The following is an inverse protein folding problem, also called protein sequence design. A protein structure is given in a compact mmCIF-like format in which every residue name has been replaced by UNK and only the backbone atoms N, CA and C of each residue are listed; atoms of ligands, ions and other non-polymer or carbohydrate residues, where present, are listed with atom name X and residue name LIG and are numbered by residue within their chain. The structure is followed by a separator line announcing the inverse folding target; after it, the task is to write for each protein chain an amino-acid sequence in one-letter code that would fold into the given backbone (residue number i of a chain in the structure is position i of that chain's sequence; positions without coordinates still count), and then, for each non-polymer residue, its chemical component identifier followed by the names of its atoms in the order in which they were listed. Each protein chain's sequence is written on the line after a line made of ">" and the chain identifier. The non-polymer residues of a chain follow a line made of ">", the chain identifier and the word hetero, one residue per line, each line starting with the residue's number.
data_IF_178820761125
#
_entry.id   IF_178820761125
#
_cell.length_a   1.000
_cell.length_b   1.000
_cell.length_c   1.000
_cell.angle_alpha   90.00
_cell.angle_beta   90.00
_cell.angle_gamma   90.00
#
_symmetry.space_group_name_H-M   'P 1'
#
loop_
_entity.id
_entity.type
_entity.pdbx_description
1 polymer ?
#
# COMPACT_ATOMS: atom_id res chain seq x y z
N UNK A 1 6.93 4.80 27.76
CA UNK A 1 6.38 6.13 26.79
C UNK A 1 7.72 7.05 26.93
N UNK A 2 8.28 7.30 27.57
CA UNK A 2 9.55 7.97 28.31
C UNK A 2 11.21 7.24 27.64
N UNK A 3 10.99 6.12 27.07
CA UNK A 3 11.88 5.20 26.33
C UNK A 3 11.74 5.25 24.48
N UNK A 4 10.91 5.59 23.98
CA UNK A 4 10.21 5.96 23.13
C UNK A 4 10.82 7.15 22.66
N UNK A 5 10.51 8.35 23.88
CA UNK A 5 11.20 9.37 23.62
C UNK A 5 12.31 10.15 23.95
N UNK A 6 13.41 9.18 24.28
CA UNK A 6 14.88 9.44 24.26
C UNK A 6 15.25 9.16 23.17
N UNK A 7 14.66 8.08 21.89
CA UNK A 7 15.56 7.57 20.49
C UNK A 7 14.95 8.77 19.13
N UNK A 8 13.98 9.54 20.13
CA UNK A 8 13.53 9.91 18.31
C UNK A 8 14.40 11.29 18.21
N UNK A 9 15.15 11.73 19.07
CA UNK A 9 15.98 13.10 19.25
C UNK A 9 17.95 12.75 18.82
N UNK A 10 18.04 11.55 19.38
CA UNK A 10 19.39 11.05 18.69
C UNK A 10 19.76 10.90 17.09
N UNK A 11 18.12 10.90 16.19
CA UNK A 11 18.82 11.41 14.77
C UNK A 11 18.29 12.04 14.24
N UNK A 12 19.71 13.00 14.42
CA UNK A 12 19.69 14.14 13.51
C UNK A 12 20.21 13.55 12.27
N UNK A 13 19.60 12.67 11.34
CA UNK A 13 19.67 12.11 10.28
C UNK A 13 18.86 12.82 8.73
N UNK A 14 19.82 13.30 8.01
CA UNK A 14 18.76 13.69 7.05
C UNK A 14 19.27 12.28 5.93
N UNK A 15 18.49 11.90 5.90
CA UNK A 15 18.07 10.59 4.92
C UNK A 15 17.71 11.63 3.55
N UNK A 16 18.96 11.82 2.39
CA UNK A 16 17.99 12.60 1.20
C UNK A 16 17.78 11.20 0.43
N UNK A 17 16.67 11.19 0.49
CA UNK A 17 15.70 10.42 -0.27
C UNK A 17 16.08 10.61 -1.56
N UNK A 18 16.25 9.76 -2.57
CA UNK A 18 15.77 9.86 -3.67
C UNK A 18 15.01 9.81 -4.45
N UNK A 19 13.79 10.64 -3.70
CA UNK A 19 13.07 10.95 -4.38
C UNK A 19 12.55 11.82 -5.85
N UNK A 20 12.65 12.01 -6.76
CA UNK A 20 12.26 12.66 -7.38
C UNK A 20 11.69 13.26 -7.55
N UNK A 21 11.95 14.64 -6.74
CA UNK A 21 10.52 15.87 -6.86
C UNK A 21 10.87 16.18 -8.32
N UNK A 22 9.57 15.70 -9.47
CA UNK A 22 9.08 16.39 -10.82
C UNK A 22 9.08 18.09 -10.32
N UNK A 23 9.72 18.51 -10.28
CA UNK A 23 9.65 19.96 -9.90
C UNK A 23 8.66 20.36 -11.36
N UNK A 24 7.43 21.06 -10.64
CA UNK A 24 7.12 21.33 -11.96
C UNK A 24 7.53 22.71 -12.82
N UNK A 25 8.34 22.35 -14.13
CA UNK A 25 8.59 23.76 -14.68
C UNK A 25 7.06 24.56 -15.59
N UNK A 26 7.43 25.59 -14.40
CA UNK A 26 6.06 26.67 -15.38
C UNK A 26 7.02 27.21 -16.83
N UNK A 27 6.07 26.57 -17.79
CA UNK A 27 6.57 26.89 -18.73
C UNK A 27 5.95 28.11 -19.52
N UNK A 28 7.06 29.15 -19.52
CA UNK A 28 6.64 30.22 -20.44
C UNK A 28 6.46 30.14 -21.74
N UNK A 29 5.26 30.71 -22.20
CA UNK A 29 4.23 30.96 -23.56
C UNK A 29 5.74 30.87 -24.76
N UNK A 30 5.83 30.00 -25.40
CA UNK A 30 6.39 30.88 -26.95
C UNK A 30 5.12 30.15 -28.23
N UNK A 31 4.54 30.96 -28.58
CA UNK A 31 4.01 30.87 -29.46
C UNK A 31 4.14 30.07 -30.87
N UNK A 32 3.76 28.84 -31.70
CA UNK A 32 4.02 28.65 -32.52
C UNK A 32 2.84 28.76 -33.34
N UNK A 33 3.40 29.67 -35.00
CA UNK A 33 2.57 29.28 -35.29
C UNK A 33 2.29 28.12 -36.78
N UNK A 34 1.21 28.19 -36.61
CA UNK A 34 0.67 26.94 -37.58
C UNK A 34 0.26 27.45 -38.82
N UNK A 35 0.81 27.37 -39.89
CA UNK A 35 1.02 27.51 -41.40
C UNK A 35 0.05 26.69 -41.97
N UNK A 36 -1.18 26.97 -42.24
CA UNK A 36 -2.15 26.43 -43.06
C UNK A 36 -1.97 25.80 -44.31
N UNK A 37 -1.60 25.25 -44.86
CA UNK A 37 -1.14 25.33 -46.39
C UNK A 37 -2.48 24.24 -47.04
N UNK A 38 -3.06 25.50 -47.45
CA UNK A 38 -4.42 24.82 -48.26
C UNK A 38 -3.79 24.19 -49.88
N UNK A 39 -3.85 22.80 -50.21
CA UNK A 39 -3.53 22.37 -51.37
C UNK A 39 -4.69 21.74 -51.96
N UNK A 40 -4.83 22.59 -53.53
CA UNK A 40 -5.63 21.86 -54.20
C UNK A 40 -5.52 20.50 -55.32
N UNK A 41 -6.55 19.68 -55.00
CA UNK A 41 -6.29 18.86 -56.01
C UNK A 41 -5.91 18.82 -57.48
N UNK A 42 -5.29 18.43 -58.68
CA UNK A 42 -5.41 17.98 -59.63
C UNK A 42 -4.41 17.07 -60.45
N UNK A 43 -5.38 15.91 -61.00
CA UNK A 43 -4.82 14.93 -61.50
C UNK A 43 -3.75 14.29 -61.93
N UNK A 44 -3.09 12.87 -62.08
CA UNK A 44 -3.05 12.48 -63.53
C UNK A 44 -1.59 11.18 -62.78
N UNK A 45 -1.96 10.38 -62.81
CA UNK A 45 -1.33 9.62 -63.49
C UNK A 45 0.31 8.60 -63.51
N UNK A 46 0.42 7.40 -62.79
CA UNK A 46 2.06 6.00 -63.19
C UNK A 46 2.05 6.17 -61.81
N UNK A 47 2.67 4.78 -61.52
CA UNK A 47 3.41 4.41 -60.99
C UNK A 47 4.98 4.58 -60.86
N UNK A 48 5.39 4.56 -59.62
CA UNK A 48 6.81 3.72 -59.18
C UNK A 48 6.92 3.86 -57.67
N UNK A 49 7.56 2.70 -57.53
CA UNK A 49 8.15 1.56 -56.47
C UNK A 49 7.67 2.26 -54.96
N UNK A 50 7.48 1.56 -53.96
CA UNK A 50 7.24 2.01 -52.87
C UNK A 50 8.44 1.77 -52.16
N UNK A 51 9.34 3.27 -51.79
CA UNK A 51 10.64 3.07 -50.85
C UNK A 51 10.07 3.01 -49.65
N UNK A 52 10.05 2.23 -49.12
CA UNK A 52 10.11 2.24 -47.52
C UNK A 52 11.08 3.20 -46.96
N UNK A 53 9.94 4.40 -46.79
CA UNK A 53 10.45 5.39 -45.42
C UNK A 53 11.53 4.74 -44.49
N UNK A 54 12.30 4.02 -43.73
CA UNK A 54 12.82 3.88 -42.85
C UNK A 54 12.34 5.13 -41.94
N UNK A 55 11.56 4.94 -41.23
CA UNK A 55 11.47 5.51 -39.86
C UNK A 55 12.59 5.67 -38.81
N UNK A 56 13.07 6.68 -39.67
CA UNK A 56 14.76 6.74 -37.95
C UNK A 56 13.49 7.18 -36.87
N UNK A 57 14.24 6.05 -36.21
CA UNK A 57 13.46 5.64 -34.98
C UNK A 57 14.05 6.62 -33.90
N UNK A 58 14.04 7.86 -33.29
CA UNK A 58 14.46 8.46 -32.59
C UNK A 58 15.44 8.19 -31.39
N UNK A 59 16.78 8.11 -31.17
CA UNK A 59 17.74 7.10 -30.06
C UNK A 59 16.25 7.65 -28.80
N UNK A 60 15.72 6.14 -28.22
CA UNK A 60 15.53 6.07 -27.05
C UNK A 60 16.14 6.98 -26.11
N UNK A 61 15.90 7.84 -25.65
CA UNK A 61 15.99 8.52 -24.44
C UNK A 61 16.07 7.77 -23.60
N UNK A 62 17.32 7.75 -22.75
CA UNK A 62 17.96 6.94 -21.57
C UNK A 62 16.81 6.50 -20.66
N UNK A 63 16.36 5.80 -20.62
CA UNK A 63 15.17 5.25 -19.20
C UNK A 63 15.03 5.98 -18.64
N UNK A 64 14.11 6.42 -17.52
CA UNK A 64 13.89 6.84 -16.46
C UNK A 64 14.66 5.93 -15.40
N UNK A 65 15.20 6.36 -14.09
CA UNK A 65 15.72 4.95 -13.45
C UNK A 65 14.97 4.22 -12.78
N UNK A 66 13.65 4.63 -12.14
CA UNK A 66 12.56 3.52 -12.40
C UNK A 66 11.41 4.00 -12.26
N UNK A 67 10.26 3.68 -13.42
CA UNK A 67 8.98 4.33 -13.25
C UNK A 67 8.29 4.60 -11.95
N UNK A 68 6.94 4.95 -12.28
CA UNK A 68 6.54 5.29 -10.71
C UNK A 68 5.87 3.75 -10.18
N UNK A 69 4.96 3.03 -11.45
CA UNK A 69 4.52 1.81 -10.89
C UNK A 69 5.77 0.70 -10.25
N UNK A 70 7.48 0.98 -10.21
CA UNK A 70 8.03 0.08 -10.24
C UNK A 70 8.48 0.33 -8.53
N UNK A 71 8.48 2.22 -8.79
CA UNK A 71 8.88 2.08 -6.99
C UNK A 71 7.80 1.96 -6.11
N UNK A 72 6.45 2.05 -6.28
CA UNK A 72 5.00 1.57 -5.58
C UNK A 72 5.53 -0.32 -5.04
N UNK A 73 6.72 -0.92 -5.58
CA UNK A 73 7.24 -2.17 -5.30
C UNK A 73 7.90 -1.98 -3.91
N UNK A 74 8.26 -1.18 -3.67
CA UNK A 74 9.18 -0.36 -2.49
C UNK A 74 8.44 0.25 -1.50
N UNK A 75 7.01 0.13 -1.44
CA UNK A 75 6.54 1.32 -0.64
C UNK A 75 6.07 0.27 0.47
N UNK A 76 5.40 -0.41 0.30
CA UNK A 76 5.12 -1.71 1.32
C UNK A 76 6.28 -2.79 1.91
N UNK A 77 5.80 -3.54 3.20
CA UNK A 77 6.42 -4.07 3.63
C UNK A 77 5.59 -5.05 4.15
N UNK A 78 6.28 -6.04 3.83
CA UNK A 78 5.23 -7.72 4.68
C UNK A 78 5.63 -7.99 6.55
N UNK A 79 4.94 -7.45 6.98
CA UNK A 79 4.89 -7.33 8.59
C UNK A 79 4.50 -8.77 9.25
N UNK A 80 5.28 -9.96 9.87
CA UNK A 80 5.58 -10.98 10.26
C UNK A 80 5.86 -10.52 12.07
N UNK A 81 4.12 -10.65 12.23
CA UNK A 81 4.14 -10.15 13.97
C UNK A 81 4.42 -11.42 14.88
N UNK A 82 5.45 -11.18 15.53
CA UNK A 82 5.54 -12.38 16.69
C UNK A 82 4.54 -12.04 17.94
N UNK A 83 3.71 -13.00 18.56
CA UNK A 83 2.85 -12.92 19.40
C UNK A 83 2.94 -14.12 20.36
N UNK A 84 2.69 -13.99 21.26
CA UNK A 84 2.82 -15.20 22.28
C UNK A 84 2.07 -16.81 21.62
N UNK A 85 0.95 -16.63 20.99
CA UNK A 85 0.47 -18.36 20.06
C UNK A 85 1.00 -17.86 18.38
N UNK A 86 1.90 -17.14 18.11
CA UNK A 86 2.18 -17.72 16.86
C UNK A 86 2.59 -16.71 16.32
N UNK A 87 2.78 -16.46 14.83
CA UNK A 87 3.41 -15.51 14.08
C UNK A 87 1.96 -15.17 13.44
N UNK A 88 1.83 -13.64 13.20
CA UNK A 88 0.50 -13.45 12.32
C UNK A 88 1.14 -12.70 11.34
N UNK A 89 0.40 -12.37 10.22
CA UNK A 89 1.08 -11.76 9.03
C UNK A 89 -0.02 -10.42 8.76
N UNK A 90 0.61 -9.30 8.39
CA UNK A 90 0.15 -7.89 7.89
C UNK A 90 0.35 -7.13 6.61
N UNK A 91 0.19 -6.11 6.45
CA UNK A 91 1.13 -5.35 5.65
C UNK A 91 1.15 -4.01 6.47
N UNK A 92 2.53 -3.78 5.99
CA UNK A 92 2.96 -2.36 6.23
C UNK A 92 3.20 -1.60 5.10
N UNK A 93 3.17 0.27 5.32
CA UNK A 93 3.95 0.44 4.14
C UNK A 93 4.69 1.52 4.72
N UNK A 94 5.62 2.20 3.84
CA UNK A 94 6.51 3.44 4.19
C UNK A 94 5.70 4.79 4.26
N UNK A 95 5.97 5.77 5.39
CA UNK A 95 5.49 7.06 5.52
C UNK A 95 6.63 7.88 6.23
N UNK A 96 6.43 9.13 5.54
CA UNK A 96 7.57 9.97 6.38
C UNK A 96 6.81 11.09 7.10
N UNK A 97 7.29 11.29 8.27
CA UNK A 97 6.40 12.57 8.61
C UNK A 97 7.31 13.15 9.42
N UNK A 98 6.70 14.53 8.86
CA UNK A 98 7.10 16.13 8.97
C UNK A 98 7.49 16.43 9.99
N UNK A 99 9.29 16.20 10.25
CA UNK A 99 9.61 16.85 11.66
C UNK A 99 9.47 18.34 11.98
N UNK A 100 8.50 18.67 12.83
CA UNK A 100 8.01 19.94 13.17
C UNK A 100 8.73 21.43 13.29
N UNK A 101 10.26 21.14 14.02
CA UNK A 101 11.60 21.94 14.02
C UNK A 101 12.38 22.57 12.79
N UNK A 102 12.02 21.51 12.19
CA UNK A 102 13.39 21.25 10.71
C UNK A 102 12.65 20.99 9.58
N UNK A 103 11.90 21.67 8.78
CA UNK A 103 11.47 21.32 7.27
C UNK A 103 12.07 20.05 6.93
N UNK A 104 13.99 19.90 6.65
CA UNK A 104 14.17 19.27 5.96
C UNK A 104 14.41 18.10 6.85
N UNK A 105 13.76 17.74 7.54
CA UNK A 105 14.00 16.11 8.10
C UNK A 105 12.49 15.51 8.75
N UNK A 106 12.59 14.42 8.00
CA UNK A 106 11.62 13.63 8.41
C UNK A 106 11.72 12.37 9.42
N UNK A 107 10.43 11.94 10.07
CA UNK A 107 10.47 10.91 11.17
C UNK A 107 9.95 9.67 9.96
N UNK A 108 11.10 8.57 9.68
CA UNK A 108 10.36 7.61 8.57
C UNK A 108 9.57 6.63 9.67
N UNK A 109 8.45 5.93 9.32
CA UNK A 109 7.73 5.17 10.13
C UNK A 109 7.01 4.29 9.09
N UNK A 110 6.80 2.98 9.66
CA UNK A 110 5.95 1.69 9.14
C UNK A 110 4.58 2.51 9.21
N UNK A 111 3.52 2.51 8.42
CA UNK A 111 2.11 2.47 9.39
C UNK A 111 1.37 1.23 9.10
N UNK A 112 0.60 1.01 9.64
CA UNK A 112 -0.28 -0.21 9.58
C UNK A 112 -1.42 -0.39 10.34
N UNK A 113 -2.43 -1.41 10.49
CA UNK A 113 -3.73 -1.15 11.34
C UNK A 113 -2.96 -1.63 12.87
N UNK A 114 -3.98 -0.94 13.68
CA UNK A 114 -3.57 -1.34 15.02
C UNK A 114 -3.99 -2.65 15.66
N UNK A 115 -4.93 -3.44 15.06
CA UNK A 115 -4.95 -5.06 15.14
C UNK A 115 -3.81 -6.07 15.02
N UNK A 116 -3.26 -4.93 13.44
CA UNK A 116 -2.10 -5.99 13.46
C UNK A 116 -0.96 -5.45 14.26
N UNK A 117 -0.85 -4.93 14.84
CA UNK A 117 0.04 -4.11 15.46
C UNK A 117 -0.21 -4.79 17.14
N UNK A 118 -1.44 -5.06 17.61
CA UNK A 118 -1.79 -5.80 18.79
C UNK A 118 -1.35 -6.59 19.60
N UNK A 119 -0.64 -6.72 20.92
CA UNK A 119 -0.21 -8.25 21.47
C UNK A 119 0.90 -8.94 21.25
N UNK A 120 1.68 -7.53 20.20
CA UNK A 120 3.03 -8.50 19.47
C UNK A 120 4.20 -7.85 20.41
N UNK A 121 5.11 -8.66 20.60
CA UNK A 121 6.41 -8.90 20.96
C UNK A 121 7.56 -8.60 20.42
N UNK A 122 7.54 -8.86 18.94
CA UNK A 122 8.60 -8.43 17.80
C UNK A 122 8.12 -8.71 16.37
N UNK A 123 8.22 -7.71 16.02
CA UNK A 123 7.85 -7.20 14.32
C UNK A 123 8.85 -7.85 13.76
N UNK A 124 9.02 -8.75 12.51
CA UNK A 124 9.81 -9.15 11.89
C UNK A 124 9.89 -8.18 10.24
N UNK A 125 10.90 -7.38 9.49
CA UNK A 125 10.69 -7.07 8.22
C UNK A 125 11.65 -7.14 7.32
N UNK A 126 11.58 -7.41 5.98
CA UNK A 126 12.41 -7.98 5.01
C UNK A 126 12.20 -6.32 3.94
N UNK A 127 13.69 -6.44 4.19
CA UNK A 127 14.00 -4.83 2.88
C UNK A 127 14.83 -5.16 2.13
N UNK A 128 14.34 -4.81 1.01
CA UNK A 128 15.29 -4.75 -0.42
C UNK A 128 16.69 -3.89 0.08
N UNK A 129 17.89 -4.35 -0.18
CA UNK A 129 18.86 -2.87 -0.41
C UNK A 129 19.05 -2.40 -1.52
N UNK A 130 19.49 -1.22 -1.65
CA UNK A 130 20.25 -0.48 -2.81
C UNK A 130 21.85 -1.29 -3.37
N UNK A 131 21.82 -0.89 -4.60
CA UNK A 131 22.82 -1.25 -5.45
C UNK A 131 24.18 0.03 -5.15
N UNK A 132 25.42 -0.12 -5.70
CA UNK A 132 25.83 0.49 -5.98
C UNK A 132 25.30 1.96 -6.88
N UNK A 133 24.78 2.28 -7.51
CA UNK A 133 23.89 2.57 -8.57
C UNK A 133 23.19 3.29 -7.83
N UNK A 134 22.22 3.15 -6.60
CA UNK A 134 21.35 3.43 -5.49
C UNK A 134 19.78 3.14 -6.20
N UNK A 135 19.89 1.70 -7.47
CA UNK A 135 18.53 1.01 -7.63
C UNK A 135 18.21 0.41 -6.87
N UNK A 136 17.24 -0.58 -6.64
CA UNK A 136 17.42 -1.72 -5.83
C UNK A 136 17.78 -3.09 -6.63
N UNK A 137 19.00 -3.75 -5.56
CA UNK A 137 19.39 -5.04 -5.85
C UNK A 137 18.49 -5.97 -5.42
N UNK A 138 19.11 -7.09 -5.99
CA UNK A 138 18.71 -8.78 -5.26
C UNK A 138 19.00 -9.09 -3.97
N UNK A 139 19.67 -7.97 -3.50
CA UNK A 139 19.99 -8.25 -1.75
C UNK A 139 18.88 -8.02 -1.20
N UNK A 140 18.77 -8.66 0.29
CA UNK A 140 17.68 -8.39 1.33
C UNK A 140 17.90 -8.24 2.56
N UNK A 141 18.00 -7.76 3.25
CA UNK A 141 18.07 -7.80 4.71
C UNK A 141 16.52 -8.15 5.92
N UNK A 142 16.91 -8.78 6.48
CA UNK A 142 16.16 -9.12 7.75
C UNK A 142 16.59 -7.79 9.17
N UNK A 143 15.23 -7.60 9.66
CA UNK A 143 15.05 -6.78 10.62
C UNK A 143 14.20 -7.22 11.77
N UNK A 144 15.05 -7.84 13.03
CA UNK A 144 14.10 -8.01 14.21
C UNK A 144 13.70 -6.35 14.87
N UNK A 145 12.53 -6.35 15.28
CA UNK A 145 12.49 -5.17 16.01
C UNK A 145 11.46 -5.62 17.60
N UNK A 146 12.58 -5.60 18.80
CA UNK A 146 11.64 -5.91 19.82
C UNK A 146 10.56 -4.82 20.25
N UNK A 147 9.14 -4.66 20.03
CA UNK A 147 8.33 -4.22 20.40
C UNK A 147 8.12 -3.72 21.63
N UNK A 148 8.79 -4.12 22.76
CA UNK A 148 8.66 -3.86 24.30
C UNK A 148 9.78 -2.79 24.18
N UNK A 149 10.93 -2.69 23.18
CA UNK A 149 11.65 -1.54 23.33
C UNK A 149 11.13 -0.55 22.39
N UNK A 150 10.59 -0.72 21.22
CA UNK A 150 10.12 -0.34 20.45
C UNK A 150 9.15 -0.20 19.81
N UNK A 151 7.68 0.35 20.84
CA UNK A 151 6.39 -0.16 20.49
C UNK A 151 5.87 0.53 19.39
N UNK A 152 4.32 0.01 19.14
CA UNK A 152 3.79 0.69 18.00
C UNK A 152 3.43 2.01 18.53
N UNK A 153 2.34 3.30 17.97
CA UNK A 153 1.87 4.07 18.62
C UNK A 153 0.70 4.24 17.85
N UNK A 154 -0.72 3.96 18.34
CA UNK A 154 -1.56 4.05 17.90
C UNK A 154 -2.00 5.10 17.65
N UNK A 155 -3.12 5.32 16.72
CA UNK A 155 -3.60 6.12 16.76
C UNK A 155 -4.28 7.15 18.20
N UNK A 156 -4.27 8.43 18.04
CA UNK A 156 -4.78 9.35 19.48
C UNK A 156 -6.59 8.96 19.39
N UNK A 157 -7.48 9.03 18.26
CA UNK A 157 -8.53 8.34 18.53
C UNK A 157 -9.01 6.48 18.65
N UNK A 158 -9.38 6.00 19.61
CA UNK A 158 -9.18 4.34 20.01
C UNK A 158 -9.95 3.83 18.74
N UNK A 159 -10.88 4.74 18.30
CA UNK A 159 -11.89 3.87 17.13
C UNK A 159 -11.60 3.88 15.73
N UNK A 160 -9.99 4.79 15.49
CA UNK A 160 -9.77 4.22 14.19
C UNK A 160 -8.53 3.28 14.25
N UNK A 161 -8.65 2.44 14.08
CA UNK A 161 -7.60 1.03 12.99
C UNK A 161 -6.57 1.35 12.90
N UNK A 162 -5.66 2.34 13.95
CA UNK A 162 -4.50 2.86 12.80
C UNK A 162 -3.16 2.94 13.55
N UNK A 163 -2.10 2.44 13.57
CA UNK A 163 -0.87 2.53 14.27
C UNK A 163 0.76 2.73 13.46
N UNK A 164 1.53 3.32 13.78
CA UNK A 164 2.38 3.60 13.28
C UNK A 164 3.72 3.09 14.33
N UNK A 165 5.27 2.30 13.38
CA UNK A 165 6.00 2.07 14.15
C UNK A 165 7.42 3.10 13.50
N UNK A 166 7.88 3.96 14.39
CA UNK A 166 9.06 4.60 14.33
C UNK A 166 10.14 3.48 13.76
N UNK A 167 10.71 3.76 12.62
CA UNK A 167 11.72 3.07 11.78
C UNK A 167 13.52 3.37 11.61
N UNK A 168 13.50 4.84 12.24
CA UNK A 168 14.76 5.64 12.01
C UNK A 168 16.04 4.64 12.87
N UNK A 169 15.68 4.10 14.30
CA UNK A 169 16.69 3.13 15.14
C UNK A 169 16.89 1.94 14.20
N UNK A 170 15.96 1.73 13.56
CA UNK A 170 16.25 0.21 12.65
C UNK A 170 17.44 0.51 11.50
N UNK A 171 16.99 1.76 10.54
CA UNK A 171 17.52 2.26 9.61
C UNK A 171 19.07 2.49 10.02
N UNK A 172 19.35 3.13 11.13
CA UNK A 172 20.28 3.28 11.36
C UNK A 172 21.56 2.12 11.80
N UNK A 173 20.28 1.25 12.67
CA UNK A 173 21.39 0.06 12.46
C UNK A 173 21.73 -0.74 11.55
N UNK A 174 21.25 -0.84 10.46
CA UNK A 174 21.33 -1.07 8.98
C UNK A 174 22.59 -0.34 8.25
N UNK A 175 22.57 0.64 8.49
CA UNK A 175 23.45 1.82 7.65
C UNK A 175 24.64 1.78 8.78
N UNK A 176 25.13 1.07 10.27
CA UNK A 176 26.01 0.83 10.67
C UNK A 176 26.78 -0.17 10.35
N UNK A 177 25.96 -1.43 9.44
CA UNK A 177 26.29 -2.11 8.57
C UNK A 177 26.78 -2.00 7.10
N UNK A 178 26.66 -1.01 6.84
CA UNK A 178 27.19 -0.58 5.26
C UNK A 178 25.98 -1.62 4.70
N UNK A 179 24.17 -1.78 5.57
CA UNK A 179 23.66 -2.17 4.80
C UNK A 179 22.53 -0.48 4.41
N UNK A 180 22.33 -0.65 2.95
CA UNK A 180 21.21 0.90 2.97
C UNK A 180 19.59 0.18 2.36
N UNK A 181 18.99 0.15 3.05
CA UNK A 181 17.68 -0.01 2.31
C UNK A 181 17.46 0.65 1.76
N UNK A 182 16.44 0.11 -0.12
CA UNK A 182 15.76 0.60 -0.75
C UNK A 182 14.40 1.06 -0.43
N UNK A 183 13.91 1.98 -0.05
CA UNK A 183 12.35 2.26 -0.10
C UNK A 183 12.18 3.40 -0.39
N UNK A 184 11.10 3.63 -0.96
CA UNK A 184 9.96 4.36 -1.25
C UNK A 184 8.89 4.93 -0.42
N UNK A 185 8.88 6.15 0.46
CA UNK A 185 7.96 6.37 1.40
C UNK A 185 6.52 7.65 0.55
N UNK A 186 5.56 7.44 1.16
CA UNK A 186 4.87 8.66 1.38
C UNK A 186 5.24 9.88 2.15
N UNK A 187 4.47 10.97 1.96
CA UNK A 187 4.50 11.64 3.21
C UNK A 187 2.90 12.28 2.88
N UNK A 188 2.51 13.54 3.47
CA UNK A 188 1.19 14.34 3.49
C UNK A 188 0.80 14.80 1.95
N UNK A 189 2.14 14.94 0.91
CA UNK A 189 1.56 15.76 -0.40
C UNK A 189 0.78 14.77 -1.48
N UNK A 190 1.50 12.98 -0.47
CA UNK A 190 0.49 12.39 -1.49
C UNK A 190 -1.09 11.48 -0.87
N UNK A 191 -1.63 12.43 0.07
CA UNK A 191 -3.20 12.50 0.58
C UNK A 191 -3.36 13.83 0.13
N UNK A 192 -4.75 13.34 -0.43
CA UNK A 192 -5.61 14.10 -1.59
C UNK A 192 -6.41 15.34 -0.18
N UNK A 193 -6.85 16.56 -0.42
CA UNK A 193 -7.69 17.28 -0.14
C UNK A 193 -9.08 16.89 -0.26
N UNK A 194 -10.22 17.66 0.71
CA UNK A 194 -11.29 17.95 0.11
C UNK A 194 -11.78 17.88 -0.98
N UNK A 195 -11.24 18.42 -1.88
CA UNK A 195 -11.78 19.48 -3.03
C UNK A 195 -11.06 18.51 -4.24
N UNK A 196 -10.24 17.55 -3.76
CA UNK A 196 -9.78 17.01 -5.11
C UNK A 196 -10.52 15.66 -4.80
N UNK A 197 -11.16 15.33 -3.80
CA UNK A 197 -11.97 14.08 -3.78
C UNK A 197 -13.11 14.07 -3.55
N UNK A 198 -13.94 15.62 -4.66
CA UNK A 198 -15.30 15.56 -4.88
C UNK A 198 -15.06 15.45 -6.18
N UNK A 199 -13.80 15.31 -7.19
CA UNK A 199 -13.54 14.89 -8.56
C UNK A 199 -13.76 13.75 -8.31
N UNK A 200 -13.08 12.63 -7.55
CA UNK A 200 -13.18 11.21 -7.70
C UNK A 200 -14.76 10.64 -7.39
N UNK A 201 -14.81 9.56 -8.05
CA UNK A 201 -16.70 9.23 -8.43
C UNK A 201 -15.93 7.38 -7.93
N UNK A 202 -17.56 6.69 -7.57
CA UNK A 202 -17.67 5.73 -6.98
C UNK A 202 -17.15 4.84 -8.01
N UNK A 203 -16.22 4.76 -9.70
CA UNK A 203 -16.35 4.18 -10.70
C UNK A 203 -14.55 4.30 -11.11
N UNK A 204 -14.12 5.00 -9.94
CA UNK A 204 -12.83 5.19 -10.56
C UNK A 204 -11.93 4.03 -9.44
N UNK A 205 -10.71 3.88 -10.46
CA UNK A 205 -10.04 2.77 -10.22
C UNK A 205 -9.27 2.89 -9.23
N UNK A 206 -9.17 1.97 -8.35
CA UNK A 206 -8.25 1.88 -7.27
C UNK A 206 -7.06 0.84 -7.39
N UNK A 207 -5.90 1.04 -6.72
CA UNK A 207 -4.79 -0.31 -6.33
C UNK A 207 -4.72 -0.09 -4.78
N UNK A 208 -4.51 -1.58 -4.53
CA UNK A 208 -4.02 -1.34 -3.14
C UNK A 208 -2.90 -2.93 -3.44
N UNK A 209 -1.77 -2.49 -3.18
CA UNK A 209 -1.01 -2.63 -2.60
C UNK A 209 -0.42 -3.68 -1.11
N UNK A 210 -0.37 -4.89 -1.32
CA UNK A 210 -0.12 -5.91 0.06
C UNK A 210 0.15 -7.45 -0.20
N UNK A 211 -0.07 -7.89 1.05
CA UNK A 211 0.42 -9.15 1.09
C UNK A 211 -0.77 -10.17 1.34
N UNK A 212 -1.95 -10.08 0.45
CA UNK A 212 -2.93 -10.92 0.93
C UNK A 212 -2.68 -12.34 1.00
N UNK A 213 -3.36 -13.00 2.03
CA UNK A 213 -3.06 -14.49 2.90
C UNK A 213 -1.14 -14.40 2.89
N UNK A 214 -0.66 -13.69 3.45
CA UNK A 214 0.72 -13.83 3.14
C UNK A 214 1.34 -14.11 2.27
N UNK A 215 0.63 -13.76 1.23
CA UNK A 215 1.13 -14.17 -0.16
C UNK A 215 1.91 -13.04 -0.66
N UNK A 216 3.51 -13.40 -1.61
CA UNK A 216 4.39 -12.56 -1.83
C UNK A 216 5.41 -12.95 -2.63
N UNK A 217 5.92 -12.39 -3.43
CA UNK A 217 7.53 -12.76 -3.96
C UNK A 217 8.81 -13.05 -3.06
N UNK A 218 8.64 -13.91 -2.49
CA UNK A 218 9.65 -14.11 -1.54
C UNK A 218 11.35 -13.81 -2.29
N UNK A 219 11.12 -14.21 -3.31
CA UNK A 219 12.64 -14.10 -3.93
C UNK A 219 13.14 -13.05 -4.61
N UNK A 220 12.00 -12.00 -5.00
CA UNK A 220 12.27 -10.92 -5.74
C UNK A 220 12.16 -9.60 -4.03
N UNK A 221 11.76 -10.28 -3.10
CA UNK A 221 10.75 -8.98 -1.55
C UNK A 221 9.62 -8.22 -2.33
N UNK A 222 8.74 -8.73 -3.75
CA UNK A 222 8.05 -8.00 -4.03
C UNK A 222 6.55 -8.44 -3.44
N UNK A 223 5.69 -7.41 -3.02
CA UNK A 223 4.06 -7.05 -2.74
C UNK A 223 3.16 -7.46 -3.86
N UNK A 224 1.77 -8.04 -3.39
CA UNK A 224 0.65 -8.06 -4.32
C UNK A 224 0.21 -7.14 -4.89
N UNK A 225 0.06 -6.60 -6.33
CA UNK A 225 -0.70 -5.36 -6.78
C UNK A 225 -2.35 -5.89 -7.35
N UNK A 226 -3.28 -5.23 -6.70
CA UNK A 226 -4.85 -5.63 -6.69
C UNK A 226 -4.99 -4.24 -7.53
N UNK A 227 -6.35 -4.65 -8.29
CA UNK A 227 -7.30 -3.59 -9.08
C UNK A 227 -8.58 -3.53 -8.76
N UNK A 228 -9.04 -2.63 -8.45
CA UNK A 228 -10.59 -2.58 -8.24
C UNK A 228 -10.65 -1.40 -8.63
N UNK A 229 -12.74 -1.31 -8.17
CA UNK A 229 -12.94 0.23 -8.13
C UNK A 229 -13.65 0.97 -6.52
N UNK A 230 -13.63 2.28 -6.43
CA UNK A 230 -14.54 3.03 -5.55
C UNK A 230 -15.45 2.02 -5.37
N UNK A 231 -16.09 2.00 -3.95
CA UNK A 231 -17.57 1.39 -3.86
C UNK A 231 -18.59 2.78 -3.70
N UNK A 232 -17.96 3.48 -2.68
CA UNK A 232 -18.61 4.74 -2.22
C UNK A 232 -17.67 5.76 -2.26
N UNK A 233 -18.21 6.77 -2.78
CA UNK A 233 -17.29 8.20 -2.64
C UNK A 233 -16.68 8.39 -1.87
N UNK A 234 -15.30 8.78 -1.75
CA UNK A 234 -14.29 8.90 -0.76
C UNK A 234 -14.41 10.20 -0.35
N UNK A 235 -15.16 11.10 -0.65
CA UNK A 235 -15.61 12.65 0.03
C UNK A 235 -16.80 12.50 0.81
N UNK A 236 -16.96 11.50 0.66
CA UNK A 236 -18.60 11.18 1.93
C UNK A 236 -18.04 9.95 2.97
N UNK A 237 -18.56 10.36 4.58
CA UNK A 237 -17.86 9.65 5.42
C UNK A 237 -19.15 8.80 5.53
N UNK A 238 -18.77 7.24 5.39
CA UNK A 238 -19.58 6.02 5.14
C UNK A 238 -19.72 5.65 6.71
N UNK A 239 -21.25 5.45 7.07
CA UNK A 239 -21.56 4.93 8.51
C UNK A 239 -21.41 6.05 9.26
N UNK A 240 -20.97 7.55 9.06
CA UNK A 240 -20.49 8.48 9.87
C UNK A 240 -19.28 8.65 10.37
N UNK A 241 -18.98 7.75 9.47
CA UNK A 241 -17.01 7.28 9.95
C UNK A 241 -16.33 7.92 8.83
N UNK A 242 -14.86 8.25 9.24
CA UNK A 242 -14.26 9.11 7.56
C UNK A 242 -13.69 7.62 7.66
N UNK A 243 -14.73 7.18 6.48
CA UNK A 243 -14.23 5.84 5.70
C UNK A 243 -14.62 5.38 4.49
N UNK A 244 -14.24 5.00 3.59
CA UNK A 244 -15.02 4.50 2.46
C UNK A 244 -14.91 3.30 1.93
N UNK A 245 -15.94 2.81 0.95
CA UNK A 245 -15.59 1.13 0.77
C UNK A 245 -15.26 1.25 -0.71
N UNK A 246 -14.49 0.07 -1.01
CA UNK A 246 -13.88 -0.66 -2.19
C UNK A 246 -14.85 -1.51 -2.46
N UNK A 247 -14.56 -2.19 -4.15
CA UNK A 247 -15.29 -3.25 -4.69
C UNK A 247 -13.28 -3.75 -4.97
N UNK A 248 -13.10 -4.82 -4.04
CA UNK A 248 -11.73 -5.49 -4.43
C UNK A 248 -11.94 -6.84 -3.68
N UNK A 249 -11.59 -8.13 -4.02
CA UNK A 249 -10.99 -8.83 -3.30
C UNK A 249 -10.13 -8.55 -2.42
N UNK A 250 -10.62 -8.86 -0.84
CA UNK A 250 -9.65 -8.35 0.40
C UNK A 250 -9.69 -9.64 1.40
N UNK A 251 -8.18 -10.35 1.79
CA UNK A 251 -8.23 -11.45 2.50
C UNK A 251 -7.23 -10.97 3.68
N UNK A 252 -7.45 -11.78 4.79
CA UNK A 252 -6.15 -11.50 5.93
C UNK A 252 -4.96 -11.61 5.20
N UNK A 253 -4.34 -10.13 6.28
CA UNK A 253 -3.09 -10.08 5.69
C UNK A 253 -3.19 -8.73 4.56
N UNK A 254 -3.98 -8.65 4.28
CA UNK A 254 -4.39 -6.85 3.28
C UNK A 254 -4.85 -6.37 4.44
N UNK A 255 -4.55 -6.12 5.39
CA UNK A 255 -4.74 -5.06 6.30
C UNK A 255 -3.67 -4.28 6.58
N UNK A 256 -3.26 -2.98 7.16
CA UNK A 256 -2.28 -1.80 6.37
C UNK A 256 -2.29 -1.26 5.07
N UNK A 257 -2.89 -2.51 4.24
CA UNK A 257 -2.21 -1.95 2.65
C UNK A 257 -2.69 -0.60 2.34
N UNK A 258 -1.64 0.34 1.84
CA UNK A 258 -2.38 1.33 1.23
C UNK A 258 -3.40 0.86 0.30
N UNK A 259 -4.78 2.11 -0.19
CA UNK A 259 -4.96 2.09 -1.22
C UNK A 259 -5.16 3.38 -1.62
N UNK A 260 -4.20 3.03 -3.34
CA UNK A 260 -4.26 4.67 -3.97
C UNK A 260 -4.85 4.31 -4.94
N UNK A 261 -4.73 5.85 -5.59
CA UNK A 261 -5.74 6.53 -6.79
C UNK A 261 -4.50 6.53 -7.73
N UNK A 262 -4.42 5.35 -8.58
CA UNK A 262 -3.09 5.60 -9.61
C UNK A 262 -3.40 5.06 -11.02
N UNK A 263 -3.03 5.94 -11.91
CA UNK A 263 -3.04 5.88 -13.21
C UNK A 263 -1.71 6.34 -13.88
N UNK A 264 -0.90 5.54 -14.87
CA UNK A 264 0.19 6.19 -15.78
C UNK A 264 -0.46 6.59 -17.17
N UNK A 265 -0.09 7.33 -17.68
CA UNK A 265 -0.20 7.90 -19.29
C UNK A 265 -1.61 8.55 -19.51
N UNK A 266 -2.59 8.31 -19.34
CA UNK A 266 -3.83 9.09 -19.46
C UNK A 266 -4.90 8.79 -17.87
N UNK A 267 -5.83 9.76 -17.89
CA UNK A 267 -6.81 9.66 -16.60
C UNK A 267 -7.84 10.79 -16.95
N UNK A 268 -8.48 10.54 -16.28
CA UNK A 268 -9.86 11.27 -16.71
C UNK A 268 -10.14 12.75 -14.94
N UNK A 269 -10.16 14.13 -15.23
CA UNK A 269 -10.01 14.84 -14.12
C UNK A 269 -11.37 15.62 -14.50
N UNK A 270 -12.48 15.17 -13.68
CA UNK A 270 -13.50 16.19 -13.65
C UNK A 270 -14.26 17.34 -13.15
N UNK A 271 -12.92 17.95 -12.16
CA UNK A 271 -12.87 19.41 -12.04
C UNK A 271 -12.55 20.23 -13.20
N UNK A 272 -11.88 19.54 -14.38
CA UNK A 272 -12.06 19.97 -15.66
C UNK A 272 -13.21 20.33 -16.87
N UNK A 273 -14.16 19.56 -16.36
CA UNK A 273 -15.48 19.55 -16.81
C UNK A 273 -16.02 18.34 -17.76
N UNK A 274 -17.06 17.89 -18.07
CA UNK A 274 -17.03 16.64 -19.06
C UNK A 274 -16.66 17.15 -20.58
N UNK A 275 -15.73 15.99 -20.91
CA UNK A 275 -15.51 16.24 -22.36
C UNK A 275 -14.09 16.10 -22.68
N UNK A 276 -13.55 16.63 -23.53
CA UNK A 276 -12.18 16.23 -23.91
C UNK A 276 -11.66 17.04 -22.82
N UNK A 277 -11.77 18.18 -22.56
CA UNK A 277 -11.01 18.82 -21.41
C UNK A 277 -10.74 18.20 -20.07
N UNK A 278 -11.43 17.06 -19.62
CA UNK A 278 -11.10 16.30 -18.48
C UNK A 278 -10.30 15.16 -18.95
N UNK A 279 -9.36 14.99 -20.01
CA UNK A 279 -8.54 14.12 -20.62
C UNK A 279 -7.27 14.58 -20.08
N UNK A 280 -7.05 13.97 -19.39
CA UNK A 280 -4.79 14.66 -18.71
C UNK A 280 -4.30 13.19 -19.10
N UNK A 281 -3.13 13.86 -20.38
CA UNK A 281 -1.91 13.05 -20.73
C UNK A 281 -0.94 13.33 -19.10
N UNK A 282 -0.98 12.22 -18.26
CA UNK A 282 0.34 12.57 -17.33
C UNK A 282 -0.45 11.09 -16.22
N UNK A 283 0.45 11.02 -15.26
CA UNK A 283 0.54 10.22 -14.29
C UNK A 283 -0.50 10.85 -13.04
N UNK A 284 -1.14 10.17 -12.57
CA UNK A 284 -1.81 10.46 -10.88
C UNK A 284 -1.25 9.67 -10.16
N UNK A 285 -0.94 9.93 -9.07
CA UNK A 285 -0.43 9.04 -7.30
C UNK A 285 -1.33 9.63 -6.14
N UNK A 286 -2.39 9.21 -5.79
CA UNK A 286 -2.81 9.62 -4.17
C UNK A 286 -2.81 8.51 -3.33
N UNK A 287 -2.68 8.64 -2.02
CA UNK A 287 -3.07 7.85 -0.89
C UNK A 287 -4.36 8.27 -0.60
N UNK A 288 -5.44 7.36 -0.54
CA UNK A 288 -6.29 7.49 -0.60
C UNK A 288 -7.07 6.97 1.02
N UNK A 289 -6.14 6.06 1.27
CA UNK A 289 -6.60 5.70 2.67
C UNK A 289 -5.70 4.05 2.48
N UNK A 290 -6.28 3.59 4.14
CA UNK A 290 -5.45 2.35 4.62
C UNK A 290 -6.79 1.32 4.29
N UNK A 291 -6.50 -0.12 4.48
CA UNK A 291 -7.71 -1.22 4.43
C UNK A 291 -7.08 -1.58 5.50
N UNK A 292 -8.74 -1.89 6.28
CA UNK A 292 -8.21 -2.46 7.61
C UNK A 292 -9.30 -3.82 8.28
N UNK A 293 -10.19 -3.83 7.08
CA UNK A 293 -11.39 -4.71 7.40
C UNK A 293 -12.01 -5.48 5.84
N UNK A 294 -12.65 -6.33 6.24
CA UNK A 294 -13.39 -6.58 5.15
C UNK A 294 -14.93 -7.29 5.54
N UNK A 295 -15.76 -7.32 4.45
CA UNK A 295 -17.25 -7.40 4.81
C UNK A 295 -17.39 -9.02 4.36
N UNK A 296 -17.78 -9.72 5.20
CA UNK A 296 -18.17 -11.14 5.42
C UNK A 296 -19.11 -11.66 5.21
N UNK A 297 -20.13 -12.42 4.52
CA UNK A 297 -21.39 -13.29 4.97
C UNK A 297 -20.85 -14.81 5.55
N UNK A 298 -21.47 -15.25 6.85
CA UNK A 298 -21.63 -16.38 7.15
C UNK A 298 -22.42 -17.01 6.40
N UNK A 299 -21.68 -18.20 5.94
CA UNK A 299 -22.57 -18.97 4.81
C UNK A 299 -22.26 -20.89 5.95
N UNK A 300 -23.71 -21.05 6.18
CA UNK A 300 -24.02 -22.26 7.21
C UNK A 300 -24.28 -23.77 6.30
N UNK A 301 -23.55 -24.47 5.95
CA UNK A 301 -23.63 -25.60 5.24
C UNK A 301 -24.04 -26.83 6.07
N UNK A 302 -24.94 -27.84 5.91
CA UNK A 302 -24.81 -29.14 6.55
C UNK A 302 -23.56 -30.09 5.95
N UNK A 303 -23.19 -30.85 7.08
CA UNK A 303 -22.08 -31.65 6.68
C UNK A 303 -22.63 -32.80 6.24
N UNK A 304 -22.47 -33.75 5.01
CA UNK A 304 -22.47 -34.64 4.09
C UNK A 304 -21.82 -34.97 4.76
N UNK A 305 -22.27 -36.60 5.05
CA UNK A 305 -20.74 -38.11 5.27
C UNK A 305 -21.25 -38.49 3.50
N UNK A 306 -19.91 -38.57 2.78
CA UNK A 306 -20.00 -38.95 1.33
C UNK A 306 -19.10 -40.61 1.83
N UNK A 307 -19.92 -41.36 1.64
CA UNK A 307 -19.11 -42.81 1.15
C UNK A 307 -18.11 -43.07 0.65
N UNK A 308 -16.88 -42.51 1.22
CA UNK A 308 -15.27 -42.83 0.53
C UNK A 308 -15.82 -44.56 -0.09
N UNK A 309 -15.06 -44.27 -1.47
CA UNK A 309 -15.22 -46.00 -1.89
C UNK A 309 -14.33 -46.47 -1.80
N UNK A 310 -14.36 -47.73 -0.44
CA UNK A 310 -13.48 -48.55 -0.29
C UNK A 310 -13.03 -49.29 -0.92
N UNK A 311 -11.79 -49.33 -1.37
CA UNK A 311 -11.32 -50.16 -1.95
C UNK A 311 -11.61 -51.73 -1.47
N UNK A 312 -12.29 -52.26 -1.75
CA UNK A 312 -12.76 -54.44 -0.91
C UNK A 312 -11.09 -54.79 -1.43
N UNK A 313 -10.24 -54.91 -0.83
CA UNK A 313 -9.82 -56.19 -1.59
C UNK A 313 -10.37 -57.34 -0.73
N UNK A 314 -10.80 -58.26 -1.76
CA UNK A 314 -11.47 -59.51 -2.06
C UNK A 314 -10.90 -60.67 -0.62
N UNK A 315 -10.92 -59.80 0.47
CA UNK A 315 -10.36 -61.33 1.02
C UNK A 315 -10.36 -60.86 2.84
N UNK A 316 -11.20 -60.91 3.28
CA UNK A 316 -11.77 -60.71 4.73
C UNK A 316 -12.70 -61.43 4.72
N UNK A 317 -13.02 -62.27 6.10
CA UNK A 317 -14.52 -62.70 6.37
C UNK A 317 -15.55 -61.83 6.90
N UNK A 318 -16.58 -61.78 6.78
CA UNK A 318 -17.27 -60.96 7.40
C UNK A 318 -17.64 -61.41 8.70
N UNK A 319 -17.38 -60.14 9.50
CA UNK A 319 -17.95 -60.21 11.38
C UNK A 319 -18.90 -59.40 11.28
N UNK A 320 -20.18 -60.15 11.87
CA UNK A 320 -21.18 -59.90 12.17
C UNK A 320 -21.80 -58.72 12.68
N UNK A 321 -22.42 -58.31 12.39
CA UNK A 321 -23.46 -57.05 12.75
C UNK A 321 -23.80 -56.98 14.47
N UNK A 322 -22.88 -56.02 14.89
CA UNK A 322 -23.62 -55.15 16.31
C UNK A 322 -24.36 -54.14 16.20
N UNK A 323 -25.15 -54.11 16.07
CA UNK A 323 -26.16 -53.05 16.19
C UNK A 323 -26.44 -52.34 17.26
N UNK A 324 -25.52 -51.40 17.89
CA UNK A 324 -25.74 -50.58 18.88
C UNK A 324 -26.62 -49.22 18.36
N UNK A 325 -27.66 -49.17 18.89
CA UNK A 325 -28.73 -47.99 18.76
C UNK A 325 -28.26 -47.33 19.66
N UNK A 326 -27.59 -45.77 19.50
CA UNK A 326 -27.50 -44.87 20.06
C UNK A 326 -27.78 -43.80 19.29
N UNK A 327 -29.63 -43.27 20.11
CA UNK A 327 -30.10 -41.84 19.52
C UNK A 327 -29.93 -41.23 19.66
N UNK A 328 -29.24 -40.04 19.58
CA UNK A 328 -28.57 -39.15 19.17
C UNK A 328 -28.42 -38.75 17.37
N UNK A 329 -29.82 -37.67 17.39
CA UNK A 329 -29.37 -36.82 16.10
C UNK A 329 -28.51 -35.59 16.12
N UNK A 330 -27.47 -35.68 15.91
CA UNK A 330 -26.72 -34.39 16.04
C UNK A 330 -26.47 -34.42 14.69
N UNK A 331 -26.74 -32.92 14.37
CA UNK A 331 -27.06 -32.43 13.17
C UNK A 331 -25.40 -31.88 13.10
N UNK A 332 -24.72 -32.07 12.06
CA UNK A 332 -23.11 -31.45 12.55
C UNK A 332 -23.59 -30.46 11.15
N UNK A 333 -23.11 -28.75 11.83
CA UNK A 333 -23.36 -27.59 10.77
C UNK A 333 -22.05 -27.34 10.62
N UNK A 334 -21.27 -26.74 9.08
CA UNK A 334 -19.97 -26.54 8.89
C UNK A 334 -20.32 -24.71 8.95
N UNK A 335 -19.91 -24.28 9.57
CA UNK A 335 -20.13 -22.31 9.55
C UNK A 335 -18.76 -21.63 9.04
N UNK A 336 -18.71 -21.04 8.00
CA UNK A 336 -17.42 -19.88 7.20
C UNK A 336 -17.88 -18.94 6.80
N UNK A 337 -16.78 -17.86 6.98
CA UNK A 337 -17.44 -16.83 6.16
C UNK A 337 -16.47 -16.59 5.26
N UNK A 338 -17.46 -16.15 4.12
CA UNK A 338 -16.66 -15.76 2.80
C UNK A 338 -17.13 -14.30 2.33
N UNK A 339 -15.76 -13.64 2.50
CA UNK A 339 -15.51 -12.07 1.77
C UNK A 339 -16.34 -12.05 0.99
N UNK A 340 -17.09 -10.93 0.94
CA UNK A 340 -18.08 -10.46 -0.19
C UNK A 340 -17.28 -9.52 -1.15
N UNK A 341 -15.91 -9.51 -1.19
CA UNK A 341 -14.96 -8.73 -2.39
C UNK A 341 -15.14 -7.06 -1.52
N UNK A 342 -15.65 -7.19 -0.34
CA UNK A 342 -15.77 -5.41 0.02
C UNK A 342 -15.24 -4.78 1.11
N UNK A 343 -13.87 -4.34 0.65
CA UNK A 343 -12.85 -3.40 1.53
C UNK A 343 -13.24 -2.18 2.34
N UNK A 344 -13.37 -1.74 3.44
CA UNK A 344 -13.29 -0.94 4.55
C UNK A 344 -12.44 -0.29 4.75
N UNK A 345 -12.22 1.13 3.75
CA UNK A 345 -11.20 1.90 3.78
C UNK A 345 -10.99 3.24 5.03
N UNK A 346 -9.66 2.98 5.73
CA UNK A 346 -9.74 4.11 6.80
C UNK A 346 -9.10 5.42 5.74
N UNK A 347 -9.94 6.51 5.78
CA UNK A 347 -9.64 7.58 5.02
C UNK A 347 -7.74 8.26 5.43
N UNK A 348 -7.11 8.73 4.36
CA UNK A 348 -5.97 8.35 4.42
C UNK A 348 -5.32 9.97 5.46
N UNK A 349 -6.59 10.81 5.51
CA UNK A 349 -6.39 12.26 5.84
C UNK A 349 -6.51 11.88 7.44
N UNK A 350 -6.93 11.05 8.10
CA UNK A 350 -6.63 10.24 9.08
C UNK A 350 -5.06 10.02 9.59
N UNK A 351 -3.97 10.13 8.92
CA UNK A 351 -2.68 10.16 8.87
C UNK A 351 -2.05 11.93 9.52
N UNK A 352 -2.86 12.77 9.00
CA UNK A 352 -2.61 14.37 9.84
C UNK A 352 -2.68 14.17 11.03
N UNK A 353 -3.43 13.25 11.73
CA UNK A 353 -3.62 13.60 13.26
C UNK A 353 -2.24 12.70 13.61
N UNK A 354 -1.70 11.81 13.21
CA UNK A 354 -0.64 11.08 13.51
C UNK A 354 0.59 12.25 13.43
N UNK A 355 0.18 12.62 12.18
CA UNK A 355 1.42 13.97 11.98
C UNK A 355 1.38 14.65 13.33
N UNK A 356 0.51 15.28 13.96
CA UNK A 356 0.04 16.42 14.71
C UNK A 356 0.46 15.71 16.31
N UNK A 357 0.07 14.45 16.41
CA UNK A 357 0.55 13.51 17.45
C UNK A 357 1.95 13.77 17.30
N UNK A 358 2.70 13.19 16.58
CA UNK A 358 4.49 13.74 16.72
C UNK A 358 4.92 15.01 16.72
N UNK A 359 4.34 16.00 16.05
CA UNK A 359 4.28 17.13 16.27
C UNK A 359 4.52 17.55 17.83
N UNK A 360 3.02 17.03 18.78
CA UNK A 360 3.14 17.44 19.97
C UNK A 360 4.35 16.43 20.59
N UNK A 361 4.65 15.44 20.46
CA UNK A 361 5.32 14.58 20.96
C UNK A 361 6.88 15.26 21.10
N UNK A 362 7.23 15.51 20.04
CA UNK A 362 8.66 16.82 19.49
C UNK A 362 9.08 17.71 20.22
N UNK A 363 7.83 18.81 20.33
CA UNK A 363 7.80 19.45 21.01
C UNK A 363 8.28 19.43 22.65
N UNK A 364 7.35 18.15 23.11
CA UNK A 364 7.45 18.34 24.42
C UNK A 364 8.69 18.03 25.34
N UNK A 365 9.42 17.25 24.33
CA UNK A 365 10.71 16.75 24.53
C UNK A 365 11.97 18.26 24.04
N UNK A 366 11.76 18.89 23.50
CA UNK A 366 12.47 20.24 23.52
C UNK A 366 12.48 21.17 24.40
N UNK A 367 10.74 21.21 24.92
CA UNK A 367 10.67 21.70 26.07
C UNK A 367 10.90 21.07 27.13
N UNK A 368 11.53 19.80 27.83
CA UNK A 368 12.00 19.49 28.22
C UNK A 368 13.74 19.50 28.61
N UNK A 369 14.39 19.14 27.32
CA UNK A 369 15.61 19.31 27.16
C UNK A 369 16.05 20.91 27.34
N UNK A 370 15.28 22.03 27.31
CA UNK A 370 15.35 23.37 27.17
C UNK A 370 15.38 23.38 28.99
N UNK A 371 14.94 23.04 29.59
CA UNK A 371 14.70 23.21 30.96
C UNK A 371 15.23 22.32 32.19
N UNK A 372 16.14 21.29 31.40
CA UNK A 372 17.29 20.91 32.00
C UNK A 372 18.75 21.40 31.43
N UNK A 373 18.61 22.35 30.79
CA UNK A 373 20.10 23.28 30.41
C UNK A 373 20.08 24.73 31.23
#
# INVERSE_FOLDING_TARGET
>A
MKLVIQFLFVCGFVMTCCGGRSEGQTSNDSSVKTNVVTGSANGGGKNSHAQRTSQLVAPRTARPKLYAAELLSYLTVRLSCVKANGISCGTGFFYDIPHVTNAAMHIPVIVSNRHVAKDIRETIVVFTLAGSDSLPSSEKYTIRIDNRAFPWINHPDESVDLSVLPIAPALRYMEERGKKPFIFAFDSSYIPDDEYLKSITQTDEVTMIGYPGGLWDDVNNQPIFRKGTLATSPSKNFGGRREFLIDMPVYWGSSGSPVLLFSEGVYFDRSRGMGADGIILGGRLKLLGINYATITNTVTGKVVSVPVPTVVEENEPAVGDGSSKGKGKFALEAKTGIPNNIGIIIHASRMKEMEELFAKIVRNQHNEELKNR
#
